data_IF_050547966029
#
_entry.id   IF_050547966029
#
_cell.length_a   1.000
_cell.length_b   1.000
_cell.length_c   1.000
_cell.angle_alpha   90.00
_cell.angle_beta   90.00
_cell.angle_gamma   90.00
#
_symmetry.space_group_name_H-M   'P 1'
#
loop_
_entity.id
_entity.type
_entity.pdbx_description
1 polymer ?
#
# COMPACT_ATOMS: atom_id res chain seq x y z
N UNK A 1 -17.08 -5.68 -18.17
CA UNK A 1 -15.92 -4.88 -18.77
C UNK A 1 -15.28 -5.13 -17.93
N UNK A 2 -13.43 -4.94 -18.22
CA UNK A 2 -12.71 -4.78 -17.28
C UNK A 2 -12.74 -3.01 -16.77
N UNK A 3 -12.33 -2.99 -15.51
CA UNK A 3 -11.94 -1.37 -15.02
C UNK A 3 -10.98 -0.71 -15.88
N UNK A 4 -11.17 0.50 -16.26
CA UNK A 4 -10.36 1.14 -17.08
C UNK A 4 -9.55 1.97 -16.29
N UNK A 5 -8.03 2.29 -15.87
CA UNK A 5 -7.30 2.68 -15.28
C UNK A 5 -6.03 3.21 -15.99
N UNK A 6 -5.88 4.69 -15.56
CA UNK A 6 -5.06 5.38 -15.73
C UNK A 6 -3.69 5.50 -14.70
N UNK A 7 -2.42 5.64 -14.70
CA UNK A 7 -1.74 5.52 -13.56
C UNK A 7 -1.09 6.79 -13.86
N UNK A 8 -0.62 7.80 -13.06
CA UNK A 8 -0.18 8.94 -12.59
C UNK A 8 0.82 9.20 -11.74
N UNK A 9 2.01 8.98 -12.35
CA UNK A 9 3.80 8.71 -11.82
C UNK A 9 4.22 7.76 -11.60
N UNK A 10 4.67 6.92 -12.67
CA UNK A 10 5.12 5.60 -13.02
C UNK A 10 6.40 5.29 -11.95
N UNK A 11 6.49 5.60 -11.22
CA UNK A 11 7.51 5.47 -10.09
C UNK A 11 7.72 3.72 -9.39
N UNK A 12 8.02 3.70 -8.00
CA UNK A 12 7.92 2.75 -7.84
C UNK A 12 6.35 2.09 -7.52
N UNK A 13 5.59 2.39 -6.95
CA UNK A 13 4.14 2.20 -6.71
C UNK A 13 3.68 1.80 -8.05
N UNK A 14 3.18 3.07 -9.09
CA UNK A 14 2.88 2.86 -10.48
C UNK A 14 3.16 1.62 -11.15
N UNK A 15 4.43 1.42 -11.31
CA UNK A 15 5.31 0.10 -11.95
C UNK A 15 4.85 -1.29 -11.35
N UNK A 16 4.49 -1.29 -9.58
CA UNK A 16 4.76 -2.54 -9.29
C UNK A 16 3.15 -2.27 -9.39
N UNK A 17 2.00 -1.84 -9.66
CA UNK A 17 0.73 -2.12 -10.20
C UNK A 17 0.71 -2.63 -11.31
N UNK A 18 1.10 -1.99 -12.43
CA UNK A 18 1.42 -2.78 -13.65
C UNK A 18 1.78 -3.78 -13.48
N UNK A 19 3.08 -4.19 -12.93
CA UNK A 19 3.31 -5.69 -12.62
C UNK A 19 2.41 -6.75 -12.26
N UNK A 20 1.78 -6.13 -10.85
CA UNK A 20 1.01 -7.19 -10.09
C UNK A 20 -0.63 -7.49 -11.19
N UNK A 21 -0.77 -6.59 -11.76
CA UNK A 21 -2.16 -6.76 -13.02
C UNK A 21 -1.53 -7.84 -14.14
N UNK A 22 -0.31 -7.59 -14.79
CA UNK A 22 0.68 -8.57 -15.52
C UNK A 22 0.52 -10.32 -14.86
N UNK A 23 1.47 -9.90 -13.38
CA UNK A 23 2.13 -11.40 -13.19
C UNK A 23 0.88 -12.22 -12.54
N UNK A 24 -0.11 -11.44 -11.97
CA UNK A 24 -1.12 -12.46 -11.94
C UNK A 24 -2.37 -12.81 -12.81
N UNK A 25 -2.33 -12.15 -13.87
CA UNK A 25 -3.12 -12.60 -15.05
C UNK A 25 -4.23 -11.80 -15.09
N UNK A 26 -4.52 -10.46 -14.26
CA UNK A 26 -6.02 -10.50 -14.25
C UNK A 26 -6.80 -9.87 -15.30
N UNK A 27 -7.54 -10.21 -15.32
CA UNK A 27 -8.72 -9.98 -16.29
C UNK A 27 -9.97 -8.73 -15.97
N UNK A 28 -9.95 -8.48 -14.58
CA UNK A 28 -11.22 -7.49 -14.55
C UNK A 28 -10.76 -5.96 -14.22
N UNK A 29 -9.64 -5.95 -14.85
CA UNK A 29 -8.63 -4.78 -14.69
C UNK A 29 -7.89 -4.57 -16.01
N UNK A 30 -7.52 -2.91 -16.42
CA UNK A 30 -6.97 -2.56 -17.49
C UNK A 30 -6.10 -1.38 -17.38
N UNK A 31 -5.15 -1.57 -17.77
CA UNK A 31 -4.00 -0.26 -17.83
C UNK A 31 -3.65 0.09 -19.50
N UNK A 32 -4.87 1.54 -19.51
CA UNK A 32 -5.37 2.47 -20.68
C UNK A 32 -3.54 3.21 -20.65
N UNK A 33 -3.45 4.22 -19.81
CA UNK A 33 -2.54 5.11 -20.02
C UNK A 33 -1.91 5.34 -18.43
N UNK A 34 -0.28 5.57 -18.90
CA UNK A 34 0.46 6.12 -18.32
C UNK A 34 1.14 7.42 -18.45
N UNK A 35 0.96 8.43 -17.12
CA UNK A 35 1.67 9.86 -17.50
C UNK A 35 2.97 9.40 -16.41
N UNK A 36 4.33 9.97 -17.06
CA UNK A 36 5.20 10.35 -16.29
C UNK A 36 6.14 11.08 -16.83
N UNK A 37 6.81 11.90 -16.14
CA UNK A 37 8.06 13.34 -16.45
C UNK A 37 9.29 12.38 -17.67
N UNK A 38 9.63 11.06 -16.99
CA UNK A 38 10.65 10.46 -17.81
C UNK A 38 9.91 10.41 -19.60
N UNK A 39 11.39 9.80 -20.15
CA UNK A 39 11.02 9.81 -21.59
C UNK A 39 10.51 7.57 -21.25
N UNK A 40 9.42 7.58 -22.52
CA UNK A 40 9.06 6.13 -22.44
C UNK A 40 10.02 5.20 -22.75
N UNK A 41 11.08 5.32 -23.24
CA UNK A 41 12.30 4.56 -23.33
C UNK A 41 12.80 4.13 -21.74
N UNK A 42 12.92 4.94 -20.84
CA UNK A 42 13.33 5.36 -19.34
C UNK A 42 12.48 4.25 -18.76
N UNK A 43 10.97 4.66 -18.54
CA UNK A 43 9.90 3.66 -17.85
C UNK A 43 9.77 2.12 -18.12
N UNK A 44 9.71 2.07 -19.56
CA UNK A 44 10.37 0.68 -20.12
C UNK A 44 10.98 -0.08 -19.72
N UNK A 45 12.26 0.50 -19.27
CA UNK A 45 13.54 -0.24 -19.20
C UNK A 45 13.29 -0.40 -17.95
N UNK A 46 13.42 0.80 -17.05
CA UNK A 46 12.89 -0.01 -15.22
C UNK A 46 11.40 -0.42 -15.09
N UNK A 47 10.84 -1.33 -15.94
CA UNK A 47 9.77 -2.12 -15.40
C UNK A 47 10.14 -3.11 -16.13
N UNK A 48 11.20 -3.28 -17.17
CA UNK A 48 11.90 -4.48 -17.35
C UNK A 48 12.62 -5.12 -16.43
N UNK A 49 13.38 -3.76 -15.58
CA UNK A 49 14.79 -4.30 -14.62
C UNK A 49 13.83 -3.53 -13.32
N UNK A 50 14.15 -4.49 -12.64
CA UNK A 50 13.81 -3.98 -10.72
C UNK A 50 14.51 -4.51 -9.89
N UNK A 51 15.15 -3.65 -9.29
CA UNK A 51 16.39 -4.19 -8.54
C UNK A 51 15.90 -4.93 -7.06
N UNK A 52 14.56 -4.65 -6.90
CA UNK A 52 13.89 -5.50 -5.94
C UNK A 52 13.04 -6.54 -6.34
N UNK A 53 12.26 -6.20 -7.00
CA UNK A 53 11.22 -7.34 -7.74
C UNK A 53 12.29 -8.29 -8.87
N UNK A 54 12.95 -8.07 -9.16
CA UNK A 54 13.59 -8.22 -10.51
C UNK A 54 12.94 -8.14 -11.97
N UNK A 55 13.58 -9.02 -13.25
CA UNK A 55 13.30 -8.64 -14.19
C UNK A 55 11.24 -9.29 -14.60
N UNK A 56 10.71 -8.66 -15.40
CA UNK A 56 9.63 -8.24 -15.54
C UNK A 56 9.38 -9.74 -16.21
N UNK A 57 8.81 -10.72 -16.15
CA UNK A 57 8.20 -12.10 -15.99
C UNK A 57 7.71 -12.15 -17.83
N UNK A 58 7.43 -10.98 -18.11
CA UNK A 58 6.91 -10.87 -19.75
C UNK A 58 7.90 -10.43 -20.59
N UNK A 59 7.57 -10.33 -21.94
CA UNK A 59 7.90 -9.19 -22.90
C UNK A 59 7.58 -7.70 -22.51
N UNK A 60 8.59 -6.46 -22.50
CA UNK A 60 7.91 -5.28 -22.52
C UNK A 60 8.36 -4.35 -23.96
N UNK A 61 8.03 -4.02 -24.60
CA UNK A 61 7.97 -3.41 -25.81
C UNK A 61 7.41 -1.63 -25.92
N UNK A 62 8.23 -1.34 -26.68
CA UNK A 62 7.76 0.46 -27.30
C UNK A 62 7.51 0.75 -28.33
N UNK A 63 6.52 1.05 -28.65
CA UNK A 63 6.02 1.39 -30.07
C UNK A 63 5.34 2.90 -29.80
N UNK A 64 6.44 4.00 -30.07
CA UNK A 64 6.40 5.82 -29.95
C UNK A 64 6.13 5.85 -28.82
N UNK A 65 4.92 6.48 -28.69
CA UNK A 65 4.56 7.02 -27.50
C UNK A 65 3.88 5.97 -26.24
N UNK A 66 4.31 4.58 -26.68
CA UNK A 66 2.95 3.81 -26.05
C UNK A 66 4.73 2.73 -25.38
N UNK A 67 3.58 1.43 -24.53
CA UNK A 67 4.28 0.38 -23.68
C UNK A 67 3.38 -0.41 -23.94
N UNK A 68 3.93 -1.88 -24.20
CA UNK A 68 3.13 -2.85 -24.49
C UNK A 68 3.76 -3.73 -23.27
N UNK A 69 3.08 -4.58 -22.31
CA UNK A 69 3.21 -5.79 -21.54
C UNK A 69 2.59 -7.27 -21.97
N UNK A 70 1.76 -7.29 -23.14
CA UNK A 70 1.39 -8.33 -23.85
C UNK A 70 -0.21 -8.05 -23.86
N UNK A 71 -0.81 -7.31 -23.38
CA UNK A 71 -2.62 -7.43 -23.03
C UNK A 71 -2.71 -5.68 -23.95
N UNK A 72 -1.79 -5.44 -24.89
CA UNK A 72 -2.36 -4.23 -26.16
C UNK A 72 -1.50 -3.02 -25.33
N UNK A 73 -1.69 -1.80 -26.31
CA UNK A 73 -0.83 -1.23 -26.04
C UNK A 73 -1.17 -0.02 -25.00
N UNK A 74 -0.50 0.27 -24.20
CA UNK A 74 -0.76 1.74 -23.19
C UNK A 74 -0.20 2.75 -23.45
N UNK A 75 -1.21 3.89 -23.31
CA UNK A 75 -0.53 5.16 -24.02
C UNK A 75 0.27 6.00 -22.76
N UNK A 76 1.64 6.31 -22.79
CA UNK A 76 2.66 7.17 -22.27
C UNK A 76 2.35 8.31 -22.70
N UNK A 77 2.01 9.33 -21.56
CA UNK A 77 2.06 10.95 -21.73
C UNK A 77 3.20 11.45 -20.67
N UNK A 78 4.07 12.40 -20.86
CA UNK A 78 4.81 13.28 -19.78
C UNK A 78 4.41 14.78 -19.13
N UNK A 79 3.07 14.45 -18.62
CA UNK A 79 2.16 15.91 -18.51
C UNK A 79 2.28 16.27 -17.26
N UNK A 80 2.63 17.75 -16.81
CA UNK A 80 2.77 18.30 -15.36
C UNK A 80 1.71 18.38 -14.43
N UNK A 81 0.55 18.92 -15.38
CA UNK A 81 -0.85 19.01 -14.86
C UNK A 81 -1.94 18.42 -14.70
N UNK A 82 -2.35 17.68 -14.12
CA UNK A 82 -3.16 16.34 -14.09
C UNK A 82 -4.34 17.09 -14.34
N UNK A 83 -4.86 18.15 -14.66
CA UNK A 83 -6.19 18.31 -15.17
C UNK A 83 -5.83 18.48 -16.78
N UNK A 84 -4.99 18.26 -17.57
CA UNK A 84 -4.99 18.22 -18.73
C UNK A 84 -4.18 17.11 -19.13
N UNK A 85 -4.62 15.86 -18.16
CA UNK A 85 -4.11 14.44 -18.79
C UNK A 85 -5.72 13.79 -19.43
N UNK A 86 -4.97 13.15 -20.59
CA UNK A 86 -5.96 12.86 -21.76
C UNK A 86 -7.05 11.24 -21.18
N UNK A 87 -7.54 11.30 -19.62
CA UNK A 87 -8.10 10.45 -19.60
C UNK A 87 -9.67 10.35 -20.18
N UNK A 88 -10.31 11.18 -20.41
CA UNK A 88 -11.45 11.31 -21.30
C UNK A 88 -11.81 10.16 -22.36
N UNK A 89 -10.10 10.46 -23.19
CA UNK A 89 -10.28 10.05 -24.27
C UNK A 89 -9.99 8.66 -24.40
N UNK A 90 -9.45 8.37 -23.32
CA UNK A 90 -8.59 7.21 -23.05
C UNK A 90 -9.43 6.26 -21.99
N UNK A 91 -10.81 6.96 -21.58
CA UNK A 91 -11.84 6.11 -20.90
C UNK A 91 -11.38 5.69 -19.74
N UNK A 92 -10.97 6.61 -19.15
CA UNK A 92 -10.16 6.15 -17.50
C UNK A 92 -11.93 5.86 -16.91
N UNK A 93 -11.74 5.23 -16.50
CA UNK A 93 -13.04 4.71 -14.97
C UNK A 93 -12.31 5.40 -13.40
N UNK A 94 -10.95 5.06 -13.26
CA UNK A 94 -9.79 5.25 -12.09
C UNK A 94 -8.51 5.64 -12.90
N UNK A 95 -8.21 6.55 -11.72
CA UNK A 95 -6.94 7.46 -12.05
C UNK A 95 -6.22 7.02 -10.72
N UNK A 96 -5.18 6.30 -10.76
CA UNK A 96 -4.30 6.13 -9.74
C UNK A 96 -2.97 6.75 -9.84
N UNK A 97 -3.53 7.41 -8.42
CA UNK A 97 -2.06 9.04 -8.18
C UNK A 97 -1.24 8.35 -7.57
N UNK A 98 -0.24 7.76 -7.73
CA UNK A 98 1.08 7.81 -7.57
C UNK A 98 2.28 8.31 -7.77
N UNK A 99 2.40 9.32 -7.91
CA UNK A 99 3.49 10.43 -7.40
C UNK A 99 4.20 10.83 -6.52
N UNK A 100 3.24 10.42 -5.12
CA UNK A 100 3.25 11.36 -3.79
C UNK A 100 2.89 12.85 -3.79
N UNK A 101 2.38 13.54 -5.16
CA UNK A 101 2.55 14.93 -4.79
C UNK A 101 1.85 15.38 -4.41
N UNK A 102 -0.22 15.06 -5.12
CA UNK A 102 -1.70 15.47 -5.68
C UNK A 102 -1.90 14.45 -3.89
N UNK A 103 -1.83 14.78 -2.60
CA UNK A 103 -2.13 14.07 -1.62
C UNK A 103 -3.43 14.80 -0.98
N UNK A 104 -3.89 14.98 -1.30
CA UNK A 104 -5.25 16.03 -0.49
C UNK A 104 -6.44 15.44 -1.86
N UNK A 105 -7.34 15.86 -1.22
CA UNK A 105 -9.22 15.46 -1.95
C UNK A 105 -8.58 16.47 -3.30
N UNK A 106 -8.45 17.93 -3.20
CA UNK A 106 -8.47 18.95 -3.99
C UNK A 106 -7.36 18.89 -5.00
N UNK A 107 -5.83 18.69 -4.29
CA UNK A 107 -5.44 18.52 -5.63
C UNK A 107 -5.32 17.01 -6.86
N UNK A 108 -5.61 16.10 -6.20
CA UNK A 108 -6.53 14.72 -6.70
C UNK A 108 -7.42 14.96 -7.42
N UNK A 109 -8.30 15.70 -7.20
CA UNK A 109 -9.70 15.64 -7.92
C UNK A 109 -9.60 16.74 -9.26
N UNK A 110 -8.11 17.60 -9.39
CA UNK A 110 -7.47 17.80 -10.94
C UNK A 110 -7.48 16.41 -12.12
N UNK A 111 -7.36 15.25 -11.48
CA UNK A 111 -7.90 13.73 -12.55
C UNK A 111 -9.38 13.56 -12.87
N UNK A 112 -10.23 14.11 -11.85
CA UNK A 112 -11.85 13.93 -12.50
C UNK A 112 -12.30 15.12 -12.93
N UNK A 113 -11.19 16.43 -13.08
CA UNK A 113 -11.70 17.46 -14.38
C UNK A 113 -11.28 16.80 -15.74
N UNK A 114 -9.58 15.96 -15.86
CA UNK A 114 -9.33 15.38 -17.03
C UNK A 114 -10.14 14.34 -17.39
N UNK A 115 -11.36 14.10 -16.56
CA UNK A 115 -11.81 13.04 -16.95
C UNK A 115 -12.55 11.39 -16.54
N UNK A 116 -11.72 11.67 -15.84
CA UNK A 116 -11.37 10.34 -15.05
C UNK A 116 -12.98 10.03 -14.05
N UNK A 117 -13.30 9.06 -13.82
CA UNK A 117 -14.82 8.87 -13.02
C UNK A 117 -14.32 9.12 -11.11
N UNK A 118 -13.16 8.05 -11.09
CA UNK A 118 -12.68 8.39 -9.69
C UNK A 118 -11.34 8.19 -9.57
N UNK A 119 -10.66 8.47 -8.25
CA UNK A 119 -9.09 8.81 -8.14
C UNK A 119 -8.53 8.04 -6.97
N UNK A 120 -7.98 7.31 -6.99
CA UNK A 120 -7.15 6.51 -5.81
C UNK A 120 -5.83 7.49 -5.70
N UNK A 121 -5.65 7.60 -4.69
CA UNK A 121 -3.87 7.82 -3.61
C UNK A 121 -3.44 6.64 -3.80
N UNK A 122 -2.43 6.62 -3.57
CA UNK A 122 -1.33 5.85 -3.51
C UNK A 122 -0.41 6.41 -2.24
N UNK A 123 -1.10 6.96 -1.47
CA UNK A 123 -0.49 7.31 0.42
C UNK A 123 -1.83 8.51 0.84
N UNK A 124 -1.12 8.58 2.48
CA UNK A 124 -2.42 9.55 3.40
C UNK A 124 -2.82 10.22 2.11
N UNK A 125 -3.64 10.49 2.41
CA UNK A 125 -4.11 11.56 2.12
C UNK A 125 -5.29 12.92 2.51
N UNK A 126 -5.63 14.02 2.28
CA UNK A 126 -5.94 14.79 3.01
C UNK A 126 -7.38 15.19 2.64
N UNK A 127 -8.51 15.19 3.69
CA UNK A 127 -9.88 15.80 2.99
C UNK A 127 -10.67 14.79 2.01
N UNK A 128 -9.79 13.43 1.61
CA UNK A 128 -10.67 12.79 0.86
C UNK A 128 -11.92 12.05 1.68
N UNK A 129 -12.59 11.44 0.53
CA UNK A 129 -13.88 10.84 0.40
C UNK A 129 -14.11 9.73 1.83
N UNK A 130 -12.85 9.20 1.62
CA UNK A 130 -12.79 7.83 2.56
C UNK A 130 -11.08 7.38 2.07
N UNK A 131 -10.61 7.19 3.48
CA UNK A 131 -9.63 6.31 3.16
C UNK A 131 -9.72 4.82 4.11
N UNK A 132 -9.41 4.42 2.65
CA UNK A 132 -9.54 2.59 2.53
C UNK A 132 -8.52 2.06 2.33
N UNK A 133 -8.72 0.99 3.88
CA UNK A 133 -8.37 -0.28 3.79
C UNK A 133 -8.50 -1.62 3.17
N UNK A 134 -8.20 -2.42 2.32
CA UNK A 134 -9.05 -3.12 1.34
C UNK A 134 -9.01 -4.29 2.57
N UNK A 135 -10.17 -5.24 2.55
CA UNK A 135 -10.51 -6.33 3.57
C UNK A 135 -10.99 -5.75 5.12
N UNK A 136 -10.48 -4.60 5.37
CA UNK A 136 -11.43 -3.96 6.32
C UNK A 136 -12.27 -3.05 6.18
N UNK A 137 -12.57 -2.03 5.78
CA UNK A 137 -13.41 -1.14 5.65
C UNK A 137 -13.91 -0.85 3.86
N UNK A 138 -13.57 -1.55 3.09
CA UNK A 138 -13.88 -1.34 1.34
C UNK A 138 -15.14 -1.78 1.05
N UNK A 139 -15.64 -2.57 1.60
CA UNK A 139 -17.15 -2.30 2.05
C UNK A 139 -17.86 -1.04 2.32
N UNK A 140 -17.50 -0.12 2.78
CA UNK A 140 -18.09 1.33 3.19
C UNK A 140 -18.03 1.94 1.29
N UNK A 141 -17.09 1.92 0.49
CA UNK A 141 -17.19 2.14 -0.83
C UNK A 141 -18.88 2.14 -1.06
N UNK A 142 -18.94 3.58 -1.72
CA UNK A 142 -20.27 4.18 -2.00
C UNK A 142 -20.25 5.00 -3.93
N UNK A 143 -21.05 4.97 -4.71
CA UNK A 143 -20.75 5.41 -5.59
C UNK A 143 -20.97 6.97 -5.40
N UNK A 144 -21.17 7.41 -4.39
CA UNK A 144 -20.55 8.53 -4.58
C UNK A 144 -19.06 9.21 -3.41
N UNK A 145 -18.44 8.48 -3.59
CA UNK A 145 -16.92 8.17 -3.26
C UNK A 145 -16.22 8.80 -4.56
N UNK A 146 -15.54 9.69 -4.46
CA UNK A 146 -14.94 10.43 -5.63
C UNK A 146 -13.35 9.97 -5.88
N UNK A 147 -12.55 10.57 -4.00
CA UNK A 147 -11.34 10.73 -4.10
C UNK A 147 -11.79 9.85 -2.78
N UNK A 148 -10.95 8.55 -3.31
CA UNK A 148 -10.26 8.21 -2.02
C UNK A 148 -8.62 7.74 -1.50
N UNK A 149 -7.94 7.61 -0.51
CA UNK A 149 -6.77 7.40 -0.32
C UNK A 149 -6.80 5.86 0.27
N UNK A 150 -5.79 4.90 -0.43
CA UNK A 150 -5.47 3.66 -0.28
C UNK A 150 -4.57 3.62 1.09
N UNK A 151 -4.62 4.54 2.15
CA UNK A 151 -3.75 4.99 3.06
C UNK A 151 -2.55 4.74 3.06
N UNK A 152 -1.48 4.16 4.31
CA UNK A 152 0.14 3.90 3.75
C UNK A 152 -0.14 2.16 3.88
N UNK A 153 1.22 1.41 3.20
CA UNK A 153 1.55 0.41 3.44
C UNK A 153 1.61 -0.11 5.13
N UNK A 154 2.08 0.58 5.67
CA UNK A 154 1.84 0.28 7.24
C UNK A 154 0.63 0.15 7.87
N UNK A 155 -0.37 0.92 7.36
CA UNK A 155 -1.58 0.96 7.83
C UNK A 155 -2.56 -0.13 7.47
N UNK A 156 -1.73 -0.27 6.32
CA UNK A 156 -2.69 -1.68 5.48
C UNK A 156 -1.76 -3.00 6.25
N UNK A 157 -0.88 -3.22 6.18
CA UNK A 157 -0.47 -3.99 7.39
C UNK A 157 -1.00 -4.00 8.50
N UNK A 158 -1.14 -3.21 9.46
CA UNK A 158 -1.48 -2.50 11.11
C UNK A 158 -3.30 -2.95 11.07
N UNK A 159 -4.14 -2.44 10.52
CA UNK A 159 -5.23 -2.40 10.14
C UNK A 159 -6.11 -3.66 10.19
N UNK A 160 -5.67 -4.65 9.35
CA UNK A 160 -6.26 -5.95 9.28
C UNK A 160 -6.27 -7.03 10.73
N UNK A 161 -4.84 -6.96 10.95
CA UNK A 161 -4.16 -7.25 12.10
C UNK A 161 -4.79 -6.69 13.83
N UNK A 162 -5.21 -5.32 13.34
CA UNK A 162 -6.00 -4.59 14.71
C UNK A 162 -7.39 -4.83 14.75
N UNK A 163 -7.87 -5.19 13.36
CA UNK A 163 -9.39 -5.71 13.65
C UNK A 163 -9.73 -6.86 14.26
N UNK A 164 -8.85 -7.90 13.78
CA UNK A 164 -8.75 -9.30 14.52
C UNK A 164 -8.76 -9.23 15.69
N UNK A 165 -7.85 -8.77 16.07
CA UNK A 165 -7.42 -8.46 17.78
C UNK A 165 -8.46 -7.91 18.77
N UNK A 166 -9.08 -6.77 17.96
CA UNK A 166 -9.92 -6.09 18.28
C UNK A 166 -10.87 -6.51 18.79
N UNK A 167 -11.43 -8.04 17.76
CA UNK A 167 -12.92 -8.28 17.68
C UNK A 167 -12.67 -9.52 18.77
N UNK A 168 -11.17 -10.03 18.78
CA UNK A 168 -11.29 -11.37 19.65
C UNK A 168 -10.80 -11.06 21.05
N UNK A 169 -10.31 -9.99 21.72
CA UNK A 169 -9.55 -9.54 22.80
C UNK A 169 -9.97 -8.11 23.59
N UNK A 170 -9.97 -7.36 22.23
CA UNK A 170 -10.50 -5.91 22.70
C UNK A 170 -9.66 -5.54 22.84
N UNK A 171 -9.13 -4.45 22.27
CA UNK A 171 -8.21 -3.24 22.56
C UNK A 171 -8.49 -1.84 23.27
N UNK A 172 -7.63 -1.93 24.30
CA UNK A 172 -7.52 -0.82 25.30
C UNK A 172 -6.66 0.17 25.33
N UNK A 173 -5.51 0.14 24.43
CA UNK A 173 -4.75 1.14 23.77
C UNK A 173 -3.22 0.25 23.21
N UNK A 174 -3.20 0.65 22.51
CA UNK A 174 -1.51 0.21 21.68
C UNK A 174 -0.89 1.47 21.11
N UNK A 175 0.97 0.68 20.92
CA UNK A 175 1.74 1.17 20.60
C UNK A 175 2.59 0.53 19.07
N UNK A 176 2.64 0.95 18.10
CA UNK A 176 3.22 0.14 16.73
C UNK A 176 4.60 1.16 16.67
N UNK A 177 5.37 0.42 16.62
CA UNK A 177 6.71 0.83 16.19
C UNK A 177 6.77 -0.47 14.46
N UNK A 178 6.87 0.48 13.63
CA UNK A 178 7.56 -0.24 12.22
C UNK A 178 9.03 -0.05 12.09
N UNK A 179 9.71 -1.31 11.90
CA UNK A 179 10.84 -1.38 11.39
C UNK A 179 10.33 -1.62 9.96
N UNK A 180 11.02 -0.04 8.82
CA UNK A 180 10.65 -0.03 7.58
C UNK A 180 11.92 0.02 6.82
N UNK A 181 11.47 -0.54 5.54
CA UNK A 181 12.76 -0.39 5.33
C UNK A 181 12.93 1.19 4.36
N UNK A 182 13.68 1.67 3.44
CA UNK A 182 14.23 3.17 3.04
C UNK A 182 13.25 3.14 1.50
N UNK A 183 12.97 4.18 1.81
CA UNK A 183 11.94 4.65 0.71
C UNK A 183 12.70 5.64 -0.20
N UNK A 184 12.16 6.03 -1.42
CA UNK A 184 12.71 7.11 -2.08
C UNK A 184 12.12 8.43 -1.83
N UNK A 185 12.01 8.18 -0.07
CA UNK A 185 11.61 9.61 0.72
C UNK A 185 13.36 9.68 1.18
N UNK A 186 13.92 9.14 0.95
CA UNK A 186 15.41 9.58 1.51
C UNK A 186 16.82 9.05 0.93
N UNK A 187 17.41 10.24 1.33
CA UNK A 187 18.23 10.07 0.04
C UNK A 187 19.74 9.29 0.36
N UNK A 188 20.06 8.60 -0.87
CA UNK A 188 21.70 8.08 -0.48
C UNK A 188 22.60 8.14 -0.35
N UNK A 189 22.54 9.46 0.38
CA UNK A 189 23.88 10.58 0.57
C UNK A 189 22.93 11.61 1.65
N UNK A 190 23.67 12.54 2.72
CA UNK A 190 22.83 13.47 3.55
C UNK A 190 22.71 14.60 2.53
N UNK A 191 21.21 14.96 2.49
CA UNK A 191 21.05 16.07 1.50
C UNK A 191 19.79 16.95 2.35
N UNK A 192 19.13 17.90 2.01
CA UNK A 192 18.51 18.65 2.95
C UNK A 192 17.23 17.87 2.28
N UNK A 193 16.13 17.78 3.37
CA UNK A 193 15.00 17.22 3.82
C UNK A 193 14.09 17.90 5.15
N UNK A 194 13.15 18.08 4.88
CA UNK A 194 11.99 18.84 5.88
C UNK A 194 12.36 18.44 7.51
N UNK A 195 12.36 16.67 6.94
CA UNK A 195 12.73 15.90 8.61
C UNK A 195 13.89 15.76 9.00
N UNK A 196 14.40 16.26 9.52
CA UNK A 196 15.94 15.99 10.26
C UNK A 196 17.05 14.94 10.17
N UNK A 197 15.89 13.89 10.55
CA UNK A 197 16.37 12.57 10.18
C UNK A 197 15.93 11.78 9.02
N UNK A 198 15.57 11.96 8.00
CA UNK A 198 15.45 11.34 6.82
C UNK A 198 16.16 12.30 6.09
N UNK A 199 17.06 13.16 6.30
CA UNK A 199 18.21 13.97 5.49
C UNK A 199 19.13 13.01 5.63
N UNK A 200 19.19 12.01 6.58
CA UNK A 200 20.35 11.11 6.44
C UNK A 200 20.43 10.08 5.88
N UNK A 201 21.63 9.51 5.19
CA UNK A 201 22.20 8.59 4.22
C UNK A 201 21.42 7.40 4.84
N UNK A 202 20.19 6.96 3.60
CA UNK A 202 19.28 5.84 3.97
C UNK A 202 19.84 4.53 4.59
N UNK A 203 20.79 4.15 3.08
CA UNK A 203 21.37 2.48 3.32
C UNK A 203 22.82 2.65 4.63
N UNK A 204 23.09 3.46 5.33
CA UNK A 204 23.96 3.71 5.96
C UNK A 204 23.69 3.82 7.83
N UNK A 205 22.06 4.16 7.65
CA UNK A 205 21.85 4.32 9.41
C UNK A 205 20.77 3.54 9.78
N UNK A 206 20.27 3.60 10.83
CA UNK A 206 19.02 3.17 11.21
C UNK A 206 18.71 4.32 11.95
N UNK A 207 17.24 4.96 11.26
CA UNK A 207 16.71 6.27 11.31
C UNK A 207 15.58 6.46 12.12
N UNK A 208 15.18 6.60 13.51
CA UNK A 208 14.14 6.96 14.24
C UNK A 208 12.98 8.45 12.91
N UNK A 209 11.94 8.26 13.05
CA UNK A 209 11.29 9.07 13.01
C UNK A 209 9.61 9.08 12.89
N UNK A 210 8.61 9.50 12.94
CA UNK A 210 7.29 9.64 12.87
C UNK A 210 6.36 8.82 11.96
N UNK A 211 5.57 8.20 12.36
CA UNK A 211 4.59 7.72 11.14
C UNK A 211 3.11 8.28 11.70
N UNK A 212 2.33 8.88 10.68
CA UNK A 212 0.77 8.29 10.77
C UNK A 212 0.22 7.11 11.12
N UNK A 213 1.36 6.09 10.52
CA UNK A 213 0.29 4.82 10.01
C UNK A 213 -0.86 4.22 11.24
N UNK A 214 -0.72 4.46 12.50
CA UNK A 214 -1.15 3.86 13.55
C UNK A 214 -2.65 4.12 13.89
N UNK A 215 -2.35 5.83 14.12
CA UNK A 215 -3.18 6.53 14.22
C UNK A 215 -4.41 6.56 13.02
N UNK A 216 -3.72 6.37 11.74
CA UNK A 216 -4.57 6.25 10.28
C UNK A 216 -5.64 5.37 10.67
N UNK A 217 -4.96 4.41 11.45
CA UNK A 217 -6.01 2.77 11.75
C UNK A 217 -7.20 3.33 12.20
N UNK A 218 -7.26 4.52 12.99
CA UNK A 218 -8.82 4.63 13.57
C UNK A 218 -9.52 5.51 12.25
N UNK A 219 -9.35 6.13 11.38
CA UNK A 219 -9.67 6.24 9.94
C UNK A 219 -10.89 5.48 9.71
N UNK A 220 -10.16 4.08 9.52
CA UNK A 220 -11.04 2.63 9.00
C UNK A 220 -11.37 2.03 9.82
N UNK A 221 -11.15 2.01 11.25
CA UNK A 221 -11.05 1.54 12.23
C UNK A 221 -12.15 2.37 13.59
N UNK A 222 -13.04 3.16 13.56
CA UNK A 222 -13.71 4.28 14.36
C UNK A 222 -13.73 3.76 16.05
N UNK A 223 -13.67 2.49 15.92
CA UNK A 223 -13.86 2.47 17.70
C UNK A 223 -12.02 2.10 18.09
N UNK A 224 -11.58 1.93 17.47
CA UNK A 224 -9.42 2.25 17.84
C UNK A 224 -9.14 3.94 17.82
N UNK A 225 -9.74 4.84 17.08
CA UNK A 225 -9.58 5.82 16.89
C UNK A 225 -8.82 6.84 18.68
N UNK A 226 -8.16 7.29 18.67
CA UNK A 226 -7.46 7.59 19.69
C UNK A 226 -6.40 6.45 20.82
N UNK A 227 -6.57 5.39 20.45
CA UNK A 227 -6.16 4.36 21.16
C UNK A 227 -4.94 3.68 20.78
N UNK A 228 -4.51 4.33 19.15
CA UNK A 228 -3.29 3.62 18.62
C UNK A 228 -2.11 4.86 18.33
N UNK A 229 -0.81 4.94 18.52
CA UNK A 229 0.09 5.97 18.62
C UNK A 229 1.04 4.68 18.16
N UNK A 230 1.87 5.45 17.62
CA UNK A 230 3.01 4.51 17.04
C UNK A 230 4.44 5.47 16.44
N UNK A 231 5.09 4.81 16.24
CA UNK A 231 7.12 5.46 15.15
C UNK A 231 7.34 4.55 14.25
N UNK A 232 8.09 5.05 13.61
CA UNK A 232 8.81 4.21 12.34
C UNK A 232 10.68 4.51 13.04
N UNK A 233 11.44 3.42 12.65
CA UNK A 233 12.79 3.16 12.56
C UNK A 233 13.35 2.77 11.10
N UNK A 234 13.19 3.62 10.08
CA UNK A 234 14.19 3.19 9.39
C UNK A 234 15.48 2.50 9.28
N UNK A 235 15.49 1.06 8.63
CA UNK A 235 16.72 0.31 8.51
C UNK A 235 17.53 0.34 6.71
N UNK A 236 18.49 -0.37 7.25
CA UNK A 236 19.14 0.08 5.93
C UNK A 236 18.87 -1.63 5.29
N UNK A 237 17.86 -1.70 4.73
CA UNK A 237 16.81 -2.75 3.98
C UNK A 237 15.98 -1.90 3.17
N UNK A 238 16.49 -2.57 1.39
CA UNK A 238 15.77 -2.06 0.25
C UNK A 238 14.21 -2.22 0.37
N UNK A 239 13.87 -3.49 1.01
CA UNK A 239 12.20 -3.26 0.84
C UNK A 239 11.94 -4.65 1.48
N UNK A 240 10.71 -5.10 2.27
CA UNK A 240 10.12 -5.95 3.11
C UNK A 240 9.89 -5.47 4.48
N UNK A 241 9.40 -4.65 5.02
CA UNK A 241 8.97 -3.74 6.68
C UNK A 241 8.32 -4.82 7.76
N UNK A 242 8.29 -4.79 8.91
CA UNK A 242 7.59 -5.14 10.07
C UNK A 242 7.31 -4.33 10.83
N UNK A 243 5.62 -4.75 11.16
CA UNK A 243 5.09 -4.04 12.67
C UNK A 243 5.65 -4.89 14.00
N UNK A 244 6.14 -4.54 14.84
CA UNK A 244 5.89 -4.68 16.05
C UNK A 244 4.93 -3.99 16.77
N UNK A 245 3.97 -5.01 17.19
CA UNK A 245 2.65 -4.02 17.87
C UNK A 245 2.92 -4.60 18.99
N UNK A 246 2.30 -3.74 19.83
CA UNK A 246 1.89 -4.21 21.46
C UNK A 246 0.49 -3.21 22.12
N UNK A 247 -0.48 -4.03 22.39
CA UNK A 247 -0.89 -3.42 23.18
C UNK A 247 -1.57 -4.04 24.78
N UNK A 248 -2.25 -3.43 25.29
CA UNK A 248 -3.06 -3.91 26.33
C UNK A 248 -4.74 -4.32 25.58
N UNK A 249 -4.91 -5.85 25.72
CA UNK A 249 -6.11 -6.62 25.56
C UNK A 249 -7.08 -5.92 26.88
N UNK A 250 -8.67 -6.13 26.92
CA UNK A 250 -9.75 -5.42 27.46
C UNK A 250 -9.95 -6.74 28.45
N UNK A 251 -9.23 -8.39 28.10
CA UNK A 251 -9.51 -9.17 28.71
C UNK A 251 -8.58 -10.00 28.96
N UNK A 252 -8.17 -11.07 30.11
CA UNK A 252 -7.29 -11.84 29.63
C UNK A 252 -7.24 -12.40 29.07
N UNK A 253 -6.08 -13.44 27.92
CA UNK A 253 -6.34 -13.71 26.74
C UNK A 253 -4.67 -14.71 26.78
N UNK A 254 -4.26 -15.82 25.86
CA UNK A 254 -2.83 -16.40 25.81
C UNK A 254 -2.64 -16.89 24.19
N UNK A 255 -1.08 -16.83 24.22
CA UNK A 255 -0.95 -16.78 22.59
C UNK A 255 -1.48 -17.17 22.01
N UNK A 256 -1.88 -18.67 22.13
CA UNK A 256 -2.81 -19.78 21.31
C UNK A 256 -4.09 -19.00 21.21
N UNK A 257 -4.65 -18.76 21.68
CA UNK A 257 -6.43 -17.43 21.48
C UNK A 257 -5.77 -16.50 20.63
N UNK A 258 -4.86 -15.72 20.60
CA UNK A 258 -4.41 -14.47 19.75
C UNK A 258 -3.62 -15.23 18.14
N UNK A 259 -3.24 -16.16 18.22
CA UNK A 259 -2.69 -16.76 17.37
C UNK A 259 -3.69 -17.55 16.79
N UNK A 260 -4.75 -18.24 17.13
CA UNK A 260 -5.70 -18.92 16.46
C UNK A 260 -6.80 -18.19 15.66
N UNK A 261 -6.98 -17.00 16.48
CA UNK A 261 -7.88 -16.08 15.88
C UNK A 261 -7.30 -15.25 14.56
N UNK A 262 -5.86 -15.31 14.76
CA UNK A 262 -5.26 -14.43 13.05
C UNK A 262 -5.36 -15.16 12.32
N UNK A 263 -5.09 -16.61 12.40
CA UNK A 263 -5.16 -18.02 11.66
C UNK A 263 -6.86 -17.92 10.33
N UNK A 264 -7.20 -17.93 12.00
CA UNK A 264 -8.85 -18.25 11.06
C UNK A 264 -9.43 -16.83 10.34
N UNK A 265 -9.49 -16.23 10.54
CA UNK A 265 -9.62 -14.68 9.29
C UNK A 265 -8.74 -15.34 8.51
N UNK A 266 -7.47 -15.40 8.54
CA UNK A 266 -6.49 -15.19 7.22
C UNK A 266 -6.91 -16.34 6.53
N UNK A 267 -7.36 -17.33 7.24
CA UNK A 267 -7.95 -18.76 6.16
C UNK A 267 -9.18 -18.29 5.90
N UNK A 268 -9.65 -17.53 6.25
CA UNK A 268 -11.58 -16.91 5.95
C UNK A 268 -11.81 -15.76 4.85
N UNK A 269 -12.36 -14.34 6.18
CA UNK A 269 -12.69 -13.32 6.00
C UNK A 269 -11.46 -12.66 5.13
N UNK A 270 -10.38 -12.20 5.52
CA UNK A 270 -9.06 -11.89 5.60
C UNK A 270 -7.98 -12.46 4.51
N UNK A 271 -8.34 -13.84 4.04
CA UNK A 271 -8.19 -14.66 2.75
C UNK A 271 -7.47 -14.09 2.19
N UNK A 272 -5.92 -14.01 1.75
CA UNK A 272 -5.55 -13.05 0.54
C UNK A 272 -4.72 -12.22 0.96
N UNK A 273 -5.13 -11.30 1.86
CA UNK A 273 -5.14 -10.01 2.38
C UNK A 273 -4.25 -10.01 3.75
N UNK A 274 -4.46 -11.04 4.84
CA UNK A 274 -3.77 -11.32 5.99
C UNK A 274 -3.17 -12.96 5.63
N UNK A 275 -1.87 -12.63 5.94
CA UNK A 275 -1.49 -14.39 6.03
C UNK A 275 -0.51 -14.44 7.26
N UNK A 276 -0.35 -15.84 7.34
CA UNK A 276 0.78 -15.81 8.49
C UNK A 276 1.80 -16.78 8.30
N UNK A 277 2.78 -17.01 9.45
CA UNK A 277 3.72 -17.92 9.43
C UNK A 277 4.05 -18.57 10.79
N UNK A 278 4.69 -19.82 10.42
CA UNK A 278 5.14 -20.49 11.65
C UNK A 278 6.16 -20.38 11.43
N UNK A 279 6.96 -20.37 10.95
CA UNK A 279 8.88 -20.40 10.72
C UNK A 279 9.03 -19.42 11.52
N UNK A 280 10.46 -19.53 11.42
CA UNK A 280 11.58 -18.24 12.12
C UNK A 280 12.21 -17.52 10.32
N UNK A 281 10.81 -16.60 10.00
CA UNK A 281 11.80 -16.10 8.62
C UNK A 281 12.39 -14.63 9.36
N UNK A 282 12.49 -14.17 8.20
CA UNK A 282 13.13 -12.99 7.92
C UNK A 282 12.55 -12.10 6.81
N UNK A 283 13.41 -10.78 6.77
CA UNK A 283 12.71 -9.83 5.95
C UNK A 283 12.80 -10.20 4.43
N UNK A 284 13.84 -10.72 4.10
CA UNK A 284 13.94 -11.12 2.49
C UNK A 284 12.66 -11.96 2.01
N UNK A 285 12.26 -13.08 3.39
CA UNK A 285 11.30 -13.95 2.58
C UNK A 285 9.89 -13.79 1.99
N UNK A 286 10.17 -12.41 2.72
CA UNK A 286 8.46 -12.01 1.96
C UNK A 286 8.83 -10.85 1.30
N UNK A 287 9.83 -10.68 0.26
CA UNK A 287 9.80 -10.14 -0.81
C UNK A 287 8.45 -10.50 -1.82
N UNK A 288 8.23 -9.60 -2.88
CA UNK A 288 7.50 -10.00 -3.61
C UNK A 288 5.86 -10.99 -2.81
N UNK A 289 5.72 -10.95 -1.72
CA UNK A 289 4.60 -11.21 -1.38
C UNK A 289 2.81 -10.63 -1.29
N UNK A 290 2.13 -10.77 -1.89
CA UNK A 290 1.11 -9.88 -2.08
C UNK A 290 0.21 -9.68 -1.52
N UNK A 291 0.40 -10.54 0.02
CA UNK A 291 -0.44 -10.01 1.28
C UNK A 291 0.23 -9.00 1.63
N UNK A 292 -1.18 -7.97 2.39
CA UNK A 292 -1.27 -6.44 2.89
C UNK A 292 -0.31 -6.81 4.86
N UNK A 293 -0.60 -7.95 5.36
CA UNK A 293 0.20 -8.30 6.58
C UNK A 293 0.69 -9.57 6.88
N UNK A 294 1.70 -10.30 6.94
CA UNK A 294 2.02 -12.32 7.45
C UNK A 294 2.50 -11.73 8.45
N UNK A 295 1.56 -12.12 9.72
CA UNK A 295 1.59 -12.32 11.06
C UNK A 295 2.40 -13.53 11.54
N UNK A 296 3.37 -12.94 12.00
CA UNK A 296 4.45 -14.06 13.01
C UNK A 296 3.86 -15.10 13.79
N UNK A 297 3.94 -15.78 13.96
CA UNK A 297 2.87 -16.81 14.91
C UNK A 297 3.76 -16.90 16.66
N UNK A 298 5.19 -17.68 16.09
CA UNK A 298 6.40 -17.78 16.66
C UNK A 298 6.46 -16.53 17.76
N UNK A 299 6.37 -14.83 17.09
CA UNK A 299 6.88 -13.69 17.72
C UNK A 299 5.73 -13.12 18.60
N UNK A 300 4.14 -14.22 18.94
CA UNK A 300 3.49 -13.76 19.48
C UNK A 300 4.13 -13.69 21.67
N UNK A 301 3.81 -12.93 21.74
CA UNK A 301 4.15 -12.80 23.44
C UNK A 301 2.68 -12.57 24.15
N UNK A 302 2.70 -12.99 25.49
CA UNK A 302 1.20 -12.45 26.41
C UNK A 302 1.70 -12.19 27.86
N UNK A 303 2.09 -11.31 28.73
CA UNK A 303 2.56 -11.19 29.92
C UNK A 303 1.62 -10.67 30.46
N UNK A 304 1.35 -11.18 31.82
CA UNK A 304 0.07 -10.75 33.11
C UNK A 304 -1.03 -10.91 31.85
N UNK A 305 -1.36 -11.98 31.44
CA UNK A 305 -2.34 -12.14 30.56
C UNK A 305 -3.06 -10.98 29.38
N UNK A 306 -2.54 -9.92 29.91
CA UNK A 306 -3.01 -8.65 29.40
C UNK A 306 -2.26 -8.05 28.11
N UNK A 307 -0.94 -7.52 28.47
CA UNK A 307 0.00 -7.16 27.81
C UNK A 307 0.71 -8.15 26.48
N UNK A 308 0.25 -7.61 25.63
CA UNK A 308 0.14 -8.38 24.06
C UNK A 308 1.33 -7.55 23.37
N UNK A 309 2.08 -8.68 22.91
CA UNK A 309 3.03 -8.45 21.91
C UNK A 309 2.88 -9.14 20.35
N UNK A 310 3.15 -8.98 19.22
CA UNK A 310 2.74 -9.30 18.11
C UNK A 310 3.34 -8.43 17.02
N UNK A 311 3.75 -9.37 15.96
CA UNK A 311 4.65 -8.62 14.28
C UNK A 311 4.42 -9.24 13.82
N UNK A 312 3.99 -8.76 12.67
CA UNK A 312 3.65 -9.00 11.51
C UNK A 312 4.67 -8.29 9.79
N UNK A 313 4.81 -9.05 9.56
CA UNK A 313 5.26 -8.85 8.48
C UNK A 313 4.89 -8.19 6.82
N UNK A 314 5.44 -6.88 6.24
CA UNK A 314 4.56 -6.76 4.73
C UNK A 314 5.83 -6.31 3.70
N UNK A 315 5.15 -6.43 2.37
CA UNK A 315 6.12 -6.26 1.48
C UNK A 315 5.69 -4.50 0.96
N UNK A 316 6.23 -3.80 1.29
CA UNK A 316 5.57 -2.52 1.67
C UNK A 316 5.53 -1.31 -0.05
N UNK A 317 5.96 -2.47 -0.89
CA UNK A 317 5.87 -1.91 -2.10
C UNK A 317 4.84 -2.88 -2.93
N UNK A 318 5.57 -4.34 -3.05
CA UNK A 318 4.08 -5.08 -3.51
C UNK A 318 2.69 -5.68 -2.57
N UNK A 319 2.99 -5.92 -1.71
CA UNK A 319 1.61 -5.74 -0.76
C UNK A 319 0.81 -4.98 -1.14
N UNK A 320 1.19 -3.67 -0.73
CA UNK A 320 0.30 -2.25 -1.01
C UNK A 320 -0.16 -2.18 -3.08
N UNK A 321 0.84 -2.56 -3.45
CA UNK A 321 0.35 -2.17 -5.43
C UNK A 321 -0.83 -3.41 -5.63
N UNK A 322 -0.38 -4.55 -4.87
CA UNK A 322 -2.13 -5.53 -5.06
C UNK A 322 -3.33 -4.65 -4.34
N UNK A 323 -3.06 -3.87 -3.34
CA UNK A 323 -4.43 -3.72 -2.51
C UNK A 323 -4.59 -2.21 -3.05
N UNK A 324 -4.09 -1.39 -4.04
CA UNK A 324 -4.22 -0.42 -5.59
C UNK A 324 -5.28 -1.26 -6.51
N UNK A 325 -4.52 -1.98 -6.60
CA UNK A 325 -5.56 -3.07 -8.11
C UNK A 325 -7.03 -3.64 -7.70
N UNK A 326 -7.22 -3.89 -6.12
CA UNK A 326 -8.52 -4.61 -5.61
C UNK A 326 -8.68 -3.38 -5.02
N UNK A 327 -8.74 -1.96 -4.56
CA UNK A 327 -9.50 -0.92 -4.57
C UNK A 327 -9.83 -0.18 -5.63
N UNK A 328 -9.15 -0.05 -7.03
CA UNK A 328 -8.97 0.26 -8.20
C UNK A 328 -10.33 -0.74 -8.28
N UNK A 329 -10.25 -1.93 -8.71
CA UNK A 329 -11.89 -2.73 -9.02
C UNK A 329 -12.89 -2.65 -8.03
N UNK A 330 -12.53 -2.33 -7.05
CA UNK A 330 -13.70 -1.97 -6.07
C UNK A 330 -14.48 -1.47 -6.40
N UNK A 331 -13.94 0.11 -6.50
CA UNK A 331 -14.40 1.34 -7.06
C UNK A 331 -15.20 1.46 -8.95
N UNK A 332 -14.06 0.76 -9.11
CA UNK A 332 -14.81 0.47 -10.80
C UNK A 332 -16.26 -0.23 -11.27
N UNK A 333 -16.33 -1.47 -9.68
CA UNK A 333 -18.08 -1.72 -10.01
C UNK A 333 -19.02 -0.62 -9.39
N UNK A 334 -18.17 0.49 -8.80
CA UNK A 334 -19.59 0.94 -8.64
C UNK A 334 -20.19 2.33 -9.47
N UNK A 335 -19.60 2.53 -10.72
CA UNK A 335 -19.21 3.08 -11.73
C UNK A 335 -20.77 2.64 -12.55
#
# INVERSE_FOLDING_TARGET
MPVRVGINGFGRIGRNVLRAIAEAGRTDIEVVGINDLAPVETNAHLLRFDSVHGRFPGEVTVKGDAISVGNGLIKVTAIKEPATLPWRDLGVDVALECTGIFTSKDKAAAHLAAGAKRVIVSAPADGVDLTVVYGVNHDKLTPHHKVVSNASCTTNCLAPVAKVLNDAVGIDKGFMTTVHSYTNDQPSLDQVHKDLYRARAAALNMIPTSTGAAKAVGLVLPELAGKLDGVAIRVPTPNVSVIDFKFVAKRATTKDEINGAVKRAAEQQLKGILGYTEAPNVSSDFNHDAHSSVFAMDQTKVMDGTLVRVMSWYDNEWGFSNRMVDTAVAMGKLI
#
